data_IF_108608371586
#
_entry.id   IF_108608371586
#
_cell.length_a   1.000
_cell.length_b   1.000
_cell.length_c   1.000
_cell.angle_alpha   90.00
_cell.angle_beta   90.00
_cell.angle_gamma   90.00
#
_symmetry.space_group_name_H-M   'P 1'
#
loop_
_entity.id
_entity.type
_entity.pdbx_description
1 polymer ?
#
# COMPACT_ATOMS: atom_id res chain seq x y z
N UNK A 1 -4.68 -25.32 95.72
CA UNK A 1 -3.86 -25.56 94.87
C UNK A 1 -4.61 -25.78 93.49
N UNK A 2 -5.86 -24.93 93.12
CA UNK A 2 -6.75 -25.09 91.71
C UNK A 2 -6.98 -23.94 91.34
N UNK A 3 -6.59 -22.71 91.77
CA UNK A 3 -6.70 -21.16 91.32
C UNK A 3 -5.53 -20.90 90.40
N UNK A 4 -4.51 -21.61 90.62
CA UNK A 4 -3.29 -21.40 89.37
C UNK A 4 -3.18 -22.04 87.94
N UNK A 5 -4.24 -23.01 88.21
CA UNK A 5 -4.60 -23.56 86.48
C UNK A 5 -5.22 -23.02 85.29
N UNK A 6 -6.91 -22.08 85.99
CA UNK A 6 -7.43 -21.51 85.23
C UNK A 6 -6.73 -20.17 84.36
N UNK A 7 -5.68 -19.43 85.46
CA UNK A 7 -5.18 -18.32 84.91
C UNK A 7 -4.30 -18.62 84.10
N UNK A 8 -3.60 -19.99 84.21
CA UNK A 8 -2.50 -20.37 82.37
C UNK A 8 -3.50 -20.95 81.65
N UNK A 9 -4.82 -21.40 81.59
CA UNK A 9 -5.34 -21.67 80.65
C UNK A 9 -5.98 -20.57 80.02
N UNK A 10 -6.35 -19.83 80.65
CA UNK A 10 -7.06 -18.46 79.72
C UNK A 10 -6.02 -17.60 79.35
N UNK A 11 -4.41 -17.55 79.58
CA UNK A 11 -3.29 -16.77 78.94
C UNK A 11 -2.81 -17.65 77.96
N UNK A 12 -3.06 -19.47 77.38
CA UNK A 12 -3.05 -19.87 76.73
C UNK A 12 -3.90 -19.60 75.55
N UNK A 13 -4.83 -19.73 76.03
CA UNK A 13 -5.77 -19.57 74.97
C UNK A 13 -6.27 -17.94 74.57
N UNK A 14 -5.63 -17.18 74.97
CA UNK A 14 -5.85 -15.74 74.74
C UNK A 14 -4.52 -15.62 73.89
N UNK A 15 -3.64 -16.21 73.71
CA UNK A 15 -2.20 -16.34 72.58
C UNK A 15 -2.30 -17.20 71.82
N UNK A 16 -3.22 -18.10 71.78
CA UNK A 16 -3.80 -19.09 70.76
C UNK A 16 -4.60 -18.48 70.03
N UNK A 17 -5.60 -16.98 70.24
CA UNK A 17 -6.43 -16.69 69.49
C UNK A 17 -5.81 -15.22 68.75
N UNK A 18 -4.44 -14.84 69.46
CA UNK A 18 -3.92 -13.60 68.99
C UNK A 18 -3.07 -13.79 67.82
N UNK A 19 -2.55 -14.87 68.21
CA UNK A 19 -1.54 -15.94 66.73
C UNK A 19 -2.35 -16.23 65.55
N UNK A 20 -3.41 -16.81 66.36
CA UNK A 20 -4.30 -17.07 65.45
C UNK A 20 -5.03 -15.58 64.08
N UNK A 21 -5.02 -14.71 65.11
CA UNK A 21 -5.53 -13.43 64.38
C UNK A 21 -4.51 -13.01 63.30
N UNK A 22 -3.06 -13.37 63.66
CA UNK A 22 -1.92 -12.54 63.01
C UNK A 22 -1.58 -13.35 61.82
N UNK A 23 -2.03 -14.43 61.98
CA UNK A 23 -1.72 -15.59 60.67
C UNK A 23 -2.63 -15.42 59.92
N UNK A 24 -4.24 -14.98 60.05
CA UNK A 24 -5.03 -14.56 59.21
C UNK A 24 -4.80 -13.23 58.87
N UNK A 25 -4.59 -12.46 59.53
CA UNK A 25 -4.36 -11.25 58.53
C UNK A 25 -3.60 -11.22 57.43
N UNK A 26 -1.64 -11.89 57.81
CA UNK A 26 -0.79 -11.83 56.99
C UNK A 26 -1.51 -12.82 55.95
N UNK A 27 -1.88 -13.57 55.62
CA UNK A 27 -2.45 -14.67 54.66
C UNK A 27 -3.19 -13.63 54.03
N UNK A 28 -4.31 -12.87 54.18
CA UNK A 28 -4.97 -11.99 53.26
C UNK A 28 -4.19 -10.88 52.49
N UNK A 29 -3.77 -10.35 53.35
CA UNK A 29 -2.30 -9.64 52.99
C UNK A 29 -1.43 -9.90 51.88
N UNK A 30 -1.14 -11.27 52.31
CA UNK A 30 -0.31 -12.07 51.36
C UNK A 30 -1.47 -12.21 49.69
N UNK A 31 -2.26 -12.63 49.80
CA UNK A 31 -3.49 -13.10 48.81
C UNK A 31 -3.78 -12.00 48.06
N UNK A 32 -3.59 -10.41 48.94
CA UNK A 32 -4.28 -9.50 48.38
C UNK A 32 -3.18 -8.68 47.67
N UNK A 33 -1.89 -8.76 48.25
CA UNK A 33 -0.03 -8.40 47.39
C UNK A 33 -0.36 -9.41 46.08
N UNK A 34 -0.75 -10.80 46.37
CA UNK A 34 -0.70 -11.65 44.71
C UNK A 34 -1.73 -11.47 44.32
N UNK A 35 -2.76 -10.79 44.58
CA UNK A 35 -4.23 -10.57 43.30
C UNK A 35 -3.60 -8.90 42.78
N UNK A 36 -2.78 -7.91 43.51
CA UNK A 36 -2.35 -6.78 42.69
C UNK A 36 -1.42 -7.05 42.13
N UNK A 37 -0.13 -8.10 42.00
CA UNK A 37 0.30 -8.73 41.04
C UNK A 37 -0.02 -9.00 40.42
N UNK A 38 -0.87 -10.29 40.28
CA UNK A 38 -1.69 -10.47 38.90
C UNK A 38 -2.39 -9.50 38.25
N UNK A 39 -2.87 -8.58 38.55
CA UNK A 39 -3.59 -7.38 37.81
C UNK A 39 -2.47 -6.56 37.56
N UNK A 40 -1.90 -6.07 38.12
CA UNK A 40 -0.27 -5.58 37.16
C UNK A 40 0.00 -6.00 36.00
N UNK A 41 0.53 -7.27 36.37
CA UNK A 41 0.36 -7.90 35.20
C UNK A 41 -0.12 -8.19 33.82
N UNK A 42 -1.32 -8.48 34.27
CA UNK A 42 -2.38 -8.58 33.10
C UNK A 42 -2.67 -7.58 32.06
N UNK A 43 -2.66 -5.86 33.19
CA UNK A 43 -2.44 -4.61 32.37
C UNK A 43 -1.12 -4.58 31.94
N UNK A 44 0.25 -4.64 32.45
CA UNK A 44 1.11 -4.61 31.55
C UNK A 44 0.97 -5.58 30.45
N UNK A 45 0.31 -6.67 30.18
CA UNK A 45 0.10 -7.46 29.08
C UNK A 45 -0.54 -6.96 28.26
N UNK A 46 -2.06 -6.68 28.80
CA UNK A 46 -2.51 -6.04 27.99
C UNK A 46 -2.02 -4.50 27.03
N UNK A 47 -1.31 -3.42 27.44
CA UNK A 47 -0.80 -2.82 27.32
C UNK A 47 0.45 -2.65 26.28
N UNK A 48 1.38 -3.63 26.44
CA UNK A 48 2.44 -3.96 25.88
C UNK A 48 1.42 -4.88 24.56
N UNK A 49 0.70 -5.86 24.73
CA UNK A 49 0.09 -6.25 23.37
C UNK A 49 -0.91 -5.15 22.48
N UNK A 50 -1.59 -3.90 23.20
CA UNK A 50 -2.15 -2.76 22.10
C UNK A 50 -0.76 -2.19 21.88
N UNK A 51 -0.05 -1.73 22.41
CA UNK A 51 1.34 -0.90 21.70
C UNK A 51 1.82 -1.68 20.75
N UNK A 52 1.71 -3.02 20.47
CA UNK A 52 2.45 -3.78 19.55
C UNK A 52 1.77 -4.03 18.06
N UNK A 53 0.88 -3.77 18.72
CA UNK A 53 -0.89 -3.61 17.49
C UNK A 53 -0.45 -2.73 16.93
N UNK A 54 -0.61 -1.52 17.61
CA UNK A 54 -0.82 -0.62 17.02
C UNK A 54 0.94 0.30 16.42
N UNK A 55 1.98 -0.24 16.62
CA UNK A 55 3.36 -0.12 15.86
C UNK A 55 3.04 -1.04 15.03
N UNK A 56 2.56 -2.53 14.60
CA UNK A 56 2.51 -3.15 13.11
C UNK A 56 1.54 -2.18 12.55
N UNK A 57 0.67 -2.12 12.82
CA UNK A 57 -0.25 -0.98 12.03
C UNK A 57 0.45 0.22 11.08
N UNK A 58 1.19 0.92 12.33
CA UNK A 58 1.67 1.94 11.93
C UNK A 58 3.02 1.59 10.87
N UNK A 59 3.53 0.69 11.13
CA UNK A 59 4.81 0.11 10.05
C UNK A 59 4.48 -0.44 8.60
N UNK A 60 2.54 -1.40 8.79
CA UNK A 60 2.13 -1.36 7.74
C UNK A 60 1.89 -0.35 6.65
N UNK A 61 1.68 0.88 7.60
CA UNK A 61 1.29 2.27 6.56
C UNK A 61 1.99 2.62 6.02
N UNK A 62 3.30 2.79 7.12
CA UNK A 62 4.56 3.79 6.26
C UNK A 62 5.22 3.07 5.44
N UNK A 63 5.08 1.81 5.65
CA UNK A 63 5.69 0.90 4.34
C UNK A 63 4.52 1.19 2.77
N UNK A 64 3.18 1.10 3.66
CA UNK A 64 2.32 0.99 1.82
C UNK A 64 2.66 2.59 1.28
N UNK A 65 2.61 3.19 1.99
CA UNK A 65 2.84 4.48 1.94
C UNK A 65 4.36 5.30 0.94
N UNK A 66 5.20 4.09 1.57
CA UNK A 66 6.95 4.06 1.11
C UNK A 66 6.65 3.85 -0.61
N UNK A 67 5.93 2.90 -0.83
CA UNK A 67 5.65 1.73 -2.13
C UNK A 67 4.33 2.41 -3.24
N UNK A 68 3.74 3.23 -2.48
CA UNK A 68 2.22 3.77 -3.26
C UNK A 68 2.27 5.09 -3.69
N UNK A 69 1.86 5.86 -4.25
CA UNK A 69 1.53 7.20 -4.59
C UNK A 69 0.25 7.50 -3.54
N UNK A 70 -0.40 8.15 -2.92
CA UNK A 70 -1.33 8.15 -2.24
C UNK A 70 -2.42 8.52 -2.27
N UNK A 71 -2.47 9.34 -4.00
CA UNK A 71 -3.81 9.73 -4.33
C UNK A 71 -4.42 8.33 -5.57
N UNK A 72 -3.52 7.76 -6.40
CA UNK A 72 -3.81 6.68 -7.26
C UNK A 72 -3.68 5.51 -6.44
N UNK A 73 -3.03 5.41 -5.86
CA UNK A 73 -2.94 3.79 -4.82
C UNK A 73 -1.90 2.98 -5.53
N UNK A 74 -1.70 3.28 -7.09
CA UNK A 74 -0.63 2.59 -7.79
C UNK A 74 1.05 2.97 -7.15
N UNK A 75 1.70 1.95 -7.21
CA UNK A 75 2.98 2.17 -6.95
C UNK A 75 3.55 3.68 -7.43
N UNK A 76 4.15 4.08 -6.95
CA UNK A 76 4.92 5.53 -6.50
C UNK A 76 6.27 5.51 -7.40
N UNK A 77 7.02 5.78 -8.51
CA UNK A 77 8.29 5.96 -8.84
C UNK A 77 9.25 5.29 -8.28
N UNK A 78 9.74 5.42 -7.41
CA UNK A 78 10.60 4.67 -6.39
C UNK A 78 10.28 3.22 -6.74
N UNK A 79 9.31 2.49 -6.36
CA UNK A 79 8.93 1.22 -5.95
C UNK A 79 8.40 0.60 -7.36
N UNK A 80 7.94 1.38 -8.22
CA UNK A 80 7.71 1.05 -9.78
C UNK A 80 9.26 0.59 -10.36
N UNK A 81 10.05 1.18 -10.33
CA UNK A 81 11.66 1.43 -10.69
C UNK A 81 12.02 -0.14 -10.41
N UNK A 82 11.98 -0.24 -9.27
CA UNK A 82 12.31 -1.24 -8.40
C UNK A 82 12.06 -2.82 -8.70
N UNK A 83 10.72 -2.55 -8.92
CA UNK A 83 10.06 -3.90 -9.17
C UNK A 83 10.14 -4.33 -10.77
N UNK A 84 10.39 -3.25 -11.57
CA UNK A 84 10.41 -3.03 -13.03
C UNK A 84 11.57 -4.01 -13.23
N UNK A 85 12.87 -3.54 -12.87
CA UNK A 85 14.14 -3.78 -12.95
C UNK A 85 14.32 -5.47 -12.48
N UNK A 86 13.80 -5.41 -11.25
CA UNK A 86 13.66 -7.33 -10.81
C UNK A 86 12.89 -7.83 -11.93
N UNK A 87 11.54 -7.33 -12.42
CA UNK A 87 11.40 -8.27 -13.24
C UNK A 87 11.58 -8.30 -14.76
N UNK A 88 12.14 -7.36 -15.34
CA UNK A 88 13.18 -7.32 -16.56
C UNK A 88 14.01 -8.69 -16.94
N UNK A 89 15.34 -8.53 -15.03
CA UNK A 89 16.03 -9.66 -15.04
C UNK A 89 15.44 -10.64 -15.00
N UNK A 90 14.41 -11.14 -14.59
CA UNK A 90 13.57 -12.02 -14.27
C UNK A 90 13.39 -12.85 -15.63
N UNK A 91 12.73 -11.65 -16.68
CA UNK A 91 12.37 -12.16 -18.06
C UNK A 91 13.87 -12.45 -18.61
N UNK A 92 14.50 -11.86 -18.63
CA UNK A 92 15.85 -12.22 -19.64
C UNK A 92 16.15 -13.33 -19.10
N UNK A 93 16.64 -14.01 -17.72
CA UNK A 93 16.77 -15.15 -17.36
C UNK A 93 15.71 -16.25 -18.11
N UNK A 94 14.84 -15.80 -17.65
CA UNK A 94 13.59 -16.87 -18.64
C UNK A 94 13.71 -17.41 -19.66
N UNK A 95 14.19 -15.79 -20.67
CA UNK A 95 14.16 -15.86 -22.42
C UNK A 95 12.59 -15.73 -22.33
N UNK A 96 12.03 -14.99 -21.28
CA UNK A 96 10.49 -14.55 -22.02
C UNK A 96 10.25 -12.94 -22.08
N UNK A 97 9.41 -12.56 -22.99
CA UNK A 97 9.81 -11.33 -23.18
C UNK A 97 9.10 -10.46 -21.70
N UNK A 98 9.45 -9.19 -21.85
CA UNK A 98 8.62 -8.12 -21.61
C UNK A 98 8.18 -6.72 -21.83
N UNK A 99 7.30 -5.74 -21.88
CA UNK A 99 6.82 -5.20 -22.16
C UNK A 99 6.54 -3.45 -20.82
N UNK A 100 6.66 -2.75 -21.65
CA UNK A 100 6.69 -1.15 -20.66
C UNK A 100 5.61 -0.16 -21.70
N UNK A 101 4.48 -0.04 -20.75
CA UNK A 101 3.79 0.63 -21.13
C UNK A 101 4.20 2.16 -20.67
N UNK A 102 4.24 3.70 -21.45
CA UNK A 102 4.42 4.53 -20.75
C UNK A 102 2.97 5.48 -21.58
N UNK A 103 2.57 6.18 -20.75
CA UNK A 103 1.04 6.76 -20.76
C UNK A 103 1.22 8.59 -20.15
N UNK A 104 0.51 9.31 -20.91
CA UNK A 104 0.32 10.81 -20.47
C UNK A 104 -0.78 11.24 -20.57
N UNK A 105 -1.48 11.96 -19.72
CA UNK A 105 -2.37 12.29 -20.19
C UNK A 105 -2.82 13.73 -20.85
N UNK A 106 -3.58 13.91 -22.07
CA UNK A 106 -3.41 14.95 -22.90
C UNK A 106 -4.52 15.92 -22.65
N UNK A 107 -3.24 17.18 -22.09
CA UNK A 107 -4.18 18.79 -21.89
C UNK A 107 -4.03 18.04 -20.56
N UNK A 108 -3.64 17.78 -19.90
CA UNK A 108 -4.35 17.60 -18.14
C UNK A 108 -3.60 18.75 -17.41
N UNK A 109 -2.67 19.62 -17.88
CA UNK A 109 -3.05 21.54 -16.83
C UNK A 109 -4.12 22.19 -17.57
N UNK A 110 -4.25 21.80 -18.98
CA UNK A 110 -5.98 22.90 -18.92
C UNK A 110 -6.87 22.10 -18.13
N UNK A 111 -6.94 20.73 -17.99
CA UNK A 111 -8.24 20.32 -17.07
C UNK A 111 -7.67 21.25 -15.28
N UNK A 112 -6.68 21.10 -14.85
CA UNK A 112 -6.59 22.20 -13.44
C UNK A 112 -6.69 23.24 -13.64
N UNK A 113 -6.27 23.99 -15.08
CA UNK A 113 -6.01 25.62 -14.82
C UNK A 113 -7.46 25.95 -15.10
N UNK A 114 -8.85 25.25 -15.79
CA UNK A 114 -10.20 25.04 -15.99
C UNK A 114 -11.16 25.11 -14.87
N UNK A 115 -10.77 23.64 -13.94
CA UNK A 115 -11.57 23.06 -13.29
C UNK A 115 -11.04 22.89 -12.01
N UNK A 116 -9.85 23.51 -11.64
CA UNK A 116 -8.94 23.30 -9.75
C UNK A 116 -8.21 22.14 -9.98
N UNK A 117 -7.75 21.93 -9.20
CA UNK A 117 -7.12 20.62 -8.90
C UNK A 117 -7.75 19.44 -8.07
N UNK A 118 -8.91 19.43 -7.36
CA UNK A 118 -9.60 18.38 -7.15
C UNK A 118 -10.49 17.71 -8.66
N UNK A 119 -10.51 18.58 -9.19
CA UNK A 119 -11.11 17.82 -10.88
C UNK A 119 -9.77 17.26 -11.48
N UNK A 120 -8.43 17.55 -11.53
CA UNK A 120 -7.22 16.92 -11.79
C UNK A 120 -7.09 15.48 -10.95
N UNK A 121 -7.04 15.64 -9.73
CA UNK A 121 -6.92 14.33 -8.84
C UNK A 121 -7.97 13.44 -9.35
N UNK A 122 -9.64 14.01 -9.46
CA UNK A 122 -10.91 13.08 -9.76
C UNK A 122 -9.98 12.01 -11.00
N UNK A 123 -9.78 13.10 -11.71
CA UNK A 123 -9.22 12.56 -13.60
C UNK A 123 -7.78 11.29 -13.15
N UNK A 124 -7.06 11.79 -12.06
CA UNK A 124 -6.24 10.78 -11.94
C UNK A 124 -6.48 9.64 -11.40
N UNK A 125 -7.11 9.69 -10.28
CA UNK A 125 -7.47 8.34 -9.58
C UNK A 125 -8.45 7.25 -10.24
N UNK A 126 -9.49 8.33 -11.45
CA UNK A 126 -9.93 7.04 -12.38
C UNK A 126 -9.01 6.85 -13.19
N UNK A 127 -7.68 7.21 -14.33
CA UNK A 127 -7.18 6.74 -14.86
C UNK A 127 -6.51 5.48 -14.10
N UNK A 128 -5.81 5.71 -13.08
CA UNK A 128 -5.30 4.72 -12.14
C UNK A 128 -6.06 3.78 -11.81
N UNK A 129 -7.44 3.65 -11.35
CA UNK A 129 -8.46 2.45 -11.40
C UNK A 129 -8.56 2.13 -12.85
N UNK A 130 -8.46 2.70 -13.79
CA UNK A 130 -9.02 2.06 -15.35
C UNK A 130 -7.59 1.48 -16.00
N UNK A 131 -6.42 1.81 -15.25
CA UNK A 131 -5.34 0.62 -15.65
C UNK A 131 -5.46 -0.36 -14.76
N UNK A 132 -5.82 -0.03 -13.31
CA UNK A 132 -5.68 -1.52 -12.30
C UNK A 132 -6.47 -2.39 -12.89
N UNK A 133 -7.96 -2.26 -13.35
CA UNK A 133 -8.83 -3.36 -13.85
C UNK A 133 -8.46 -3.74 -15.26
N UNK A 134 -8.22 -3.34 -16.39
CA UNK A 134 -7.19 -3.70 -17.03
C UNK A 134 -5.75 -4.54 -17.57
N UNK A 135 -5.08 -4.54 -16.37
CA UNK A 135 -3.82 -5.57 -15.96
C UNK A 135 -3.92 -6.74 -15.42
N UNK A 136 -3.45 -7.70 -15.40
CA UNK A 136 -3.71 -9.16 -14.91
C UNK A 136 -2.83 -9.21 -13.07
N UNK A 137 -2.94 -10.09 -12.92
CA UNK A 137 -2.48 -10.82 -11.64
C UNK A 137 -1.21 -11.18 -12.44
N UNK A 138 0.26 -10.00 -11.73
CA UNK A 138 1.57 -9.93 -12.03
C UNK A 138 2.00 -8.96 -12.87
N UNK A 139 1.25 -8.43 -13.49
CA UNK A 139 1.12 -6.94 -14.01
C UNK A 139 1.74 -5.95 -13.28
N UNK A 140 2.27 -4.95 -13.27
CA UNK A 140 2.32 -4.01 -12.31
C UNK A 140 2.32 -2.18 -13.03
N UNK A 141 1.50 -1.37 -12.37
CA UNK A 141 1.75 0.10 -13.20
C UNK A 141 2.21 0.78 -11.88
N UNK A 142 2.71 1.82 -12.52
CA UNK A 142 2.57 3.00 -11.01
C UNK A 142 2.99 4.44 -11.69
N UNK A 143 2.63 5.41 -10.91
CA UNK A 143 2.81 6.98 -10.88
C UNK A 143 4.39 7.82 -11.23
N UNK A 144 4.48 7.79 -12.17
CA UNK A 144 5.60 8.14 -12.36
C UNK A 144 6.09 9.85 -12.17
N UNK A 145 5.19 10.52 -12.80
CA UNK A 145 5.49 11.94 -12.86
C UNK A 145 3.98 12.64 -12.43
N UNK A 146 3.67 13.77 -12.58
CA UNK A 146 1.99 14.80 -12.67
C UNK A 146 0.91 13.98 -12.87
N UNK A 147 0.91 13.86 -14.60
CA UNK A 147 0.07 12.75 -15.36
C UNK A 147 0.67 12.11 -15.94
N UNK A 148 1.74 11.25 -15.82
CA UNK A 148 2.84 10.38 -16.50
C UNK A 148 2.28 9.17 -15.21
N UNK A 149 2.20 8.17 -16.84
CA UNK A 149 1.93 6.38 -15.74
C UNK A 149 2.72 5.79 -16.68
N UNK A 150 3.72 4.29 -16.34
CA UNK A 150 4.18 3.68 -16.10
C UNK A 150 3.26 2.18 -15.79
N UNK A 151 3.20 1.26 -17.18
CA UNK A 151 2.70 0.39 -16.79
C UNK A 151 4.26 -1.00 -17.50
N UNK A 152 4.54 -1.93 -16.26
CA UNK A 152 5.35 -3.12 -16.80
C UNK A 152 4.63 -4.38 -16.64
N UNK A 153 4.67 -5.47 -17.65
CA UNK A 153 4.04 -6.47 -17.93
C UNK A 153 4.57 -7.80 -18.36
N UNK A 154 5.30 -8.31 -17.39
CA UNK A 154 6.09 -9.14 -17.82
C UNK A 154 5.11 -10.89 -18.57
N UNK A 155 6.17 -11.49 -19.34
CA UNK A 155 5.61 -12.45 -20.14
C UNK A 155 4.64 -12.08 -21.06
N UNK A 156 4.56 -10.78 -21.41
CA UNK A 156 3.90 -10.20 -22.79
C UNK A 156 4.48 -9.68 -23.72
N UNK A 157 4.10 -10.15 -25.18
CA UNK A 157 4.63 -9.55 -26.45
C UNK A 157 4.45 -8.18 -26.79
N UNK A 158 4.80 -7.40 -27.75
CA UNK A 158 5.05 -6.32 -28.19
C UNK A 158 3.28 -6.20 -28.36
N UNK A 159 2.98 -6.74 -29.38
CA UNK A 159 1.37 -7.26 -29.92
C UNK A 159 0.33 -6.89 -28.88
N UNK A 160 0.40 -7.88 -27.67
CA UNK A 160 -0.58 -7.83 -26.28
C UNK A 160 -0.07 -6.62 -25.46
N UNK A 161 0.76 -6.06 -25.86
CA UNK A 161 1.16 -5.02 -24.77
C UNK A 161 0.49 -4.26 -25.61
N UNK A 162 0.53 -4.02 -27.05
CA UNK A 162 -0.05 -2.54 -27.76
C UNK A 162 -2.02 -2.79 -27.49
N UNK A 163 -2.31 -4.22 -27.54
CA UNK A 163 -3.57 -4.73 -27.17
C UNK A 163 -4.41 -4.08 -25.86
N UNK A 164 -3.38 -4.07 -24.82
CA UNK A 164 -3.86 -3.71 -23.44
C UNK A 164 -3.30 -2.13 -23.50
N UNK A 165 -2.85 -1.34 -24.37
CA UNK A 165 -2.50 0.36 -24.27
C UNK A 165 -3.96 0.71 -24.71
N UNK A 166 -4.09 -0.34 -26.26
CA UNK A 166 -5.41 0.45 -26.89
C UNK A 166 -6.72 0.04 -26.28
N UNK A 167 -6.94 -1.23 -25.24
CA UNK A 167 -8.10 -0.98 -24.48
C UNK A 167 -8.12 -0.16 -23.68
N UNK A 168 -7.04 0.34 -22.47
CA UNK A 168 -6.83 1.50 -21.44
C UNK A 168 -7.10 2.23 -22.55
N UNK A 169 -6.45 3.21 -23.29
CA UNK A 169 -6.97 4.36 -24.22
C UNK A 169 -8.19 4.71 -24.49
N UNK A 170 -8.79 3.90 -25.27
CA UNK A 170 -10.22 3.80 -25.77
C UNK A 170 -11.24 3.64 -24.13
N UNK A 171 -10.92 3.07 -22.93
CA UNK A 171 -11.68 3.18 -21.69
C UNK A 171 -11.21 4.65 -21.18
N UNK A 172 -10.49 4.65 -20.81
CA UNK A 172 -9.74 5.85 -20.61
C UNK A 172 -11.12 7.29 -21.35
N UNK A 173 -10.77 7.37 -22.85
CA UNK A 173 -11.41 8.28 -23.02
C UNK A 173 -13.25 8.13 -23.75
N UNK A 174 -13.54 7.27 -23.40
CA UNK A 174 -15.40 6.51 -23.42
C UNK A 174 -15.79 7.46 -21.90
N UNK A 175 -15.06 7.26 -20.87
CA UNK A 175 -15.48 7.82 -19.67
C UNK A 175 -15.86 9.71 -19.51
N UNK A 176 -16.72 9.57 -18.76
CA UNK A 176 -17.25 10.75 -18.53
C UNK A 176 -16.71 11.04 -17.35
N UNK A 177 -16.35 11.82 -16.42
CA UNK A 177 -15.68 12.64 -14.94
C UNK A 177 -16.94 13.53 -15.14
N UNK A 178 -17.90 13.11 -13.90
CA UNK A 178 -19.13 13.74 -13.42
C UNK A 178 -18.09 15.02 -12.77
N UNK A 179 -17.98 16.17 -12.77
CA UNK A 179 -17.53 17.17 -12.12
C UNK A 179 -18.78 18.18 -11.12
N UNK A 180 -18.88 18.49 -9.82
CA UNK A 180 -19.64 18.93 -9.43
C UNK A 180 -20.67 19.71 -10.13
N UNK A 181 -21.91 20.45 -9.71
CA UNK A 181 -22.69 21.34 -10.71
C UNK A 181 -22.99 21.08 -11.90
N UNK A 182 -23.50 19.64 -12.42
CA UNK A 182 -23.60 19.03 -13.77
C UNK A 182 -22.93 19.16 -14.68
N UNK A 183 -21.55 19.72 -14.33
CA UNK A 183 -20.41 19.92 -15.28
C UNK A 183 -20.19 18.38 -15.40
N UNK A 184 -19.63 17.88 -16.63
CA UNK A 184 -19.08 16.70 -17.22
C UNK A 184 -17.69 17.19 -17.67
N UNK A 185 -16.49 16.13 -18.13
CA UNK A 185 -15.42 16.27 -18.85
C UNK A 185 -14.86 14.94 -19.25
N UNK A 186 -14.06 15.02 -20.52
CA UNK A 186 -13.37 13.63 -21.02
C UNK A 186 -12.32 14.13 -20.73
N UNK A 187 -11.71 12.67 -20.90
CA UNK A 187 -10.10 13.09 -21.02
C UNK A 187 -9.18 12.23 -22.01
N UNK A 188 -8.27 12.48 -23.04
CA UNK A 188 -7.67 11.61 -23.48
C UNK A 188 -6.02 11.33 -22.85
N UNK A 189 -5.29 10.23 -23.16
CA UNK A 189 -4.64 9.65 -22.87
C UNK A 189 -3.52 9.34 -24.11
N UNK A 190 -2.28 9.36 -24.54
CA UNK A 190 -1.25 8.90 -25.41
C UNK A 190 -0.30 8.20 -24.97
N UNK A 191 -0.30 7.03 -25.29
CA UNK A 191 0.72 5.62 -24.95
C UNK A 191 2.06 5.90 -26.06
N UNK A 192 2.87 5.01 -25.57
CA UNK A 192 3.99 4.60 -25.91
C UNK A 192 4.42 3.13 -25.52
N UNK A 193 4.66 2.33 -26.46
CA UNK A 193 4.58 0.93 -25.92
C UNK A 193 6.61 0.37 -26.41
N UNK A 194 6.62 -0.33 -25.43
CA UNK A 194 8.15 -0.93 -26.24
C UNK A 194 7.92 -2.23 -25.58
N UNK A 195 8.94 -3.28 -26.49
CA UNK A 195 9.17 -4.89 -25.77
C UNK A 195 10.31 -5.39 -25.99
N UNK A 196 11.06 -6.17 -25.31
CA UNK A 196 11.96 -6.95 -25.04
C UNK A 196 12.51 -7.89 -26.05
N UNK A 197 11.32 -7.74 -26.91
CA UNK A 197 11.54 -8.91 -28.46
C UNK A 197 12.32 -7.74 -29.77
N UNK A 198 11.77 -6.42 -29.39
CA UNK A 198 12.66 -5.41 -30.84
C UNK A 198 13.48 -5.34 -30.62
N UNK A 199 14.49 -5.15 -29.24
CA UNK A 199 15.78 -4.80 -29.20
C UNK A 199 16.84 -5.84 -28.43
N UNK A 200 16.34 -6.85 -28.38
CA UNK A 200 16.85 -8.06 -27.39
C UNK A 200 17.71 -7.72 -26.47
N UNK A 201 17.21 -6.23 -25.99
CA UNK A 201 17.73 -5.99 -24.56
C UNK A 201 16.47 -5.89 -23.45
N UNK A 202 16.73 -6.45 -22.20
CA UNK A 202 15.97 -6.42 -21.19
C UNK A 202 16.42 -5.76 -19.85
N UNK A 203 16.87 -4.59 -20.22
CA UNK A 203 17.29 -3.45 -19.62
C UNK A 203 15.79 -2.46 -19.33
N UNK A 204 15.31 -2.44 -18.03
CA UNK A 204 14.24 -1.63 -18.08
C UNK A 204 14.57 -0.28 -18.19
N UNK A 205 15.08 0.14 -18.17
CA UNK A 205 16.01 1.76 -18.45
C UNK A 205 15.52 1.72 -20.03
N UNK A 206 15.90 0.68 -20.56
CA UNK A 206 16.15 1.36 -22.51
C UNK A 206 14.76 0.68 -22.51
N UNK A 207 14.03 -0.30 -21.99
CA UNK A 207 12.83 -0.31 -22.68
C UNK A 207 11.70 1.10 -22.14
N UNK A 208 12.01 1.34 -20.91
CA UNK A 208 11.40 2.43 -20.97
C UNK A 208 11.91 3.83 -21.37
N UNK A 209 13.03 4.03 -21.94
CA UNK A 209 13.85 5.15 -22.84
C UNK A 209 12.37 5.00 -24.67
N UNK A 210 12.44 3.62 -24.66
CA UNK A 210 12.07 3.51 -26.20
C UNK A 210 10.47 3.67 -26.05
N UNK A 211 9.36 3.37 -25.01
CA UNK A 211 8.36 4.06 -24.74
C UNK A 211 8.27 4.87 -24.30
N UNK A 212 9.42 5.88 -24.10
CA UNK A 212 8.85 7.17 -23.72
C UNK A 212 9.09 8.33 -24.86
N UNK A 213 9.65 7.72 -26.20
CA UNK A 213 9.95 8.06 -27.17
C UNK A 213 8.94 7.70 -28.02
N UNK A 214 8.48 6.70 -27.63
CA UNK A 214 7.09 6.28 -29.09
C UNK A 214 6.01 7.07 -28.19
N UNK A 215 5.84 7.62 -26.62
CA UNK A 215 5.04 7.95 -26.36
C UNK A 215 4.86 9.84 -26.74
N UNK A 216 6.41 10.00 -26.86
CA UNK A 216 6.36 11.41 -27.62
C UNK A 216 5.97 11.64 -29.12
N UNK A 217 6.17 10.79 -29.75
CA UNK A 217 5.74 10.22 -30.72
C UNK A 217 3.99 10.87 -31.28
N UNK A 218 3.48 9.74 -30.09
CA UNK A 218 1.99 9.71 -29.90
C UNK A 218 1.73 11.05 -29.69
N UNK A 219 2.16 11.99 -29.01
CA UNK A 219 1.58 13.49 -29.12
C UNK A 219 1.85 14.06 -29.97
N UNK A 220 3.02 13.81 -30.54
CA UNK A 220 3.29 14.52 -32.19
C UNK A 220 2.36 14.75 -32.85
N UNK A 221 2.14 13.54 -33.23
CA UNK A 221 1.21 12.83 -34.62
C UNK A 221 -0.50 13.45 -34.04
N UNK A 222 -0.85 13.95 -33.50
CA UNK A 222 -2.13 14.23 -32.96
C UNK A 222 -3.14 13.74 -31.42
N UNK A 223 -1.90 12.94 -30.55
CA UNK A 223 -2.41 12.69 -29.43
C UNK A 223 -3.24 11.58 -29.73
N UNK A 224 -3.93 11.06 -28.61
CA UNK A 224 -4.89 10.42 -28.25
C UNK A 224 -4.89 8.71 -29.36
N UNK A 225 -3.55 7.97 -29.18
CA UNK A 225 -3.20 7.02 -29.74
C UNK A 225 -2.02 6.48 -29.03
N UNK A 226 -1.90 4.98 -29.54
CA UNK A 226 -1.13 3.83 -29.15
C UNK A 226 0.35 4.09 -30.26
N UNK A 227 1.10 4.61 -29.60
CA UNK A 227 2.83 4.22 -30.52
C UNK A 227 3.52 2.96 -30.00
N UNK A 228 3.91 2.35 -31.18
CA UNK A 228 4.56 1.02 -30.70
C UNK A 228 5.45 0.39 -31.96
N UNK A 229 5.39 1.22 -32.82
CA UNK A 229 6.33 1.67 -33.54
C UNK A 229 7.13 2.78 -33.88
N UNK A 230 8.76 2.92 -34.12
CA UNK A 230 9.20 3.98 -34.71
C UNK A 230 10.52 3.62 -33.92
#
# INVERSE_FOLDING_TARGET
>A
KIRNFDGVLIRIHTIQEGVRGDFGSITIALMLMWLMFTLMLMISWFVIRRMVRNMSMLQTSLEWQAWHDALTRLLNRGALFERATAAARQSERLKRPVAVIQLDLDYFKSVNDRYGHHAGDRVLTLVASTIASHIREGDFAGRVGGEEFCIVLPDTRLKEATAIAERIRIRVNSREILLGNSASLRITASFGVSCSEDSSDYSFENLQSVADHRLYLAKQNGRNQVCADG
#
